data_IF_165917643950
#
_entry.id   IF_165917643950
#
_cell.length_a   1.000
_cell.length_b   1.000
_cell.length_c   1.000
_cell.angle_alpha   90.00
_cell.angle_beta   90.00
_cell.angle_gamma   90.00
#
_symmetry.space_group_name_H-M   'P 1'
#
loop_
_entity.id
_entity.type
_entity.pdbx_description
1 polymer ?
#
# COMPACT_ATOMS: atom_id res chain seq x y z
N UNK A 1 31.10 -30.04 52.86
CA UNK A 1 32.32 -29.89 51.71
C UNK A 1 31.94 -30.57 51.03
N UNK A 2 30.91 -29.34 49.73
CA UNK A 2 31.44 -28.83 49.11
C UNK A 2 32.26 -29.04 47.66
N UNK A 3 31.84 -28.32 46.36
CA UNK A 3 31.74 -28.72 45.06
C UNK A 3 30.58 -29.39 44.19
N UNK A 4 30.23 -29.46 43.17
CA UNK A 4 30.40 -28.13 42.53
C UNK A 4 29.59 -28.36 41.09
N UNK A 5 28.17 -28.08 41.08
CA UNK A 5 27.71 -28.76 39.49
C UNK A 5 28.35 -27.34 38.67
N UNK A 6 28.88 -27.84 37.65
CA UNK A 6 29.15 -26.85 36.51
C UNK A 6 28.29 -26.73 35.42
N UNK A 7 27.67 -25.58 35.06
CA UNK A 7 26.60 -25.43 33.87
C UNK A 7 27.30 -25.06 33.00
N UNK A 8 27.39 -25.86 31.89
CA UNK A 8 28.21 -25.58 30.43
C UNK A 8 26.87 -25.68 29.35
N UNK A 9 26.01 -25.31 29.27
CA UNK A 9 25.02 -24.77 27.99
C UNK A 9 25.22 -23.47 27.76
N UNK A 10 25.93 -22.12 27.44
CA UNK A 10 26.21 -21.28 26.68
C UNK A 10 25.76 -21.75 25.16
N UNK A 11 24.12 -21.19 24.91
CA UNK A 11 23.82 -21.58 23.57
C UNK A 11 24.11 -20.13 23.25
N UNK A 12 24.95 -19.62 22.10
CA UNK A 12 25.70 -18.94 21.28
C UNK A 12 24.16 -17.78 21.26
N UNK A 13 24.26 -17.21 21.46
CA UNK A 13 23.41 -16.40 21.06
C UNK A 13 24.52 -15.52 19.73
N UNK A 14 23.38 -15.32 18.48
CA UNK A 14 24.12 -14.67 17.01
C UNK A 14 24.48 -13.17 17.10
N UNK A 15 25.82 -12.89 17.15
CA UNK A 15 26.16 -11.15 17.96
C UNK A 15 25.29 -10.68 16.52
N UNK A 16 23.99 -9.39 16.94
CA UNK A 16 23.69 -8.54 16.49
C UNK A 16 24.59 -7.36 16.19
N UNK A 17 26.10 -7.63 15.64
CA UNK A 17 26.71 -6.77 15.44
C UNK A 17 27.52 -6.96 13.76
N UNK A 18 26.87 -7.45 12.44
CA UNK A 18 27.10 -6.77 11.70
C UNK A 18 26.62 -5.46 10.92
N UNK A 19 27.14 -4.51 11.56
CA UNK A 19 27.19 -3.05 10.86
C UNK A 19 27.08 -3.25 9.54
N UNK A 20 25.93 -2.96 8.95
CA UNK A 20 25.80 -2.82 7.34
C UNK A 20 26.21 -0.89 7.08
N UNK A 21 27.30 -0.98 6.72
CA UNK A 21 28.17 0.44 6.99
C UNK A 21 26.65 1.10 5.92
N UNK A 22 26.23 1.93 6.74
CA UNK A 22 25.09 3.38 6.00
C UNK A 22 26.16 3.58 4.92
N UNK A 23 25.19 3.43 3.56
CA UNK A 23 26.15 4.13 2.30
C UNK A 23 26.14 5.12 2.39
N UNK A 24 27.44 5.82 2.02
CA UNK A 24 27.60 7.18 1.96
C UNK A 24 26.78 8.02 0.73
N UNK A 25 26.91 9.56 1.21
CA UNK A 25 25.88 10.10 0.53
C UNK A 25 25.92 9.78 -1.10
N UNK A 26 27.22 9.47 -1.89
CA UNK A 26 27.62 9.54 -2.92
C UNK A 26 27.24 8.03 -3.51
N UNK A 27 27.24 7.27 -2.72
CA UNK A 27 26.40 5.67 -3.00
C UNK A 27 25.20 5.61 -3.00
N UNK A 28 24.71 6.05 -1.85
CA UNK A 28 22.90 6.67 -1.97
C UNK A 28 22.67 7.16 -3.32
N UNK A 29 23.37 8.38 -3.67
CA UNK A 29 23.13 9.37 -5.47
C UNK A 29 23.06 8.42 -5.97
N UNK A 30 24.31 7.50 -5.87
CA UNK A 30 24.72 6.43 -7.02
C UNK A 30 23.19 5.40 -7.64
N UNK A 31 22.93 5.20 -6.06
CA UNK A 31 22.24 3.95 -5.58
C UNK A 31 20.65 4.57 -6.62
N UNK A 32 20.27 5.64 -6.61
CA UNK A 32 19.22 6.54 -6.63
C UNK A 32 19.37 6.54 -8.64
N UNK A 33 20.26 7.26 -9.03
CA UNK A 33 20.47 7.63 -10.26
C UNK A 33 20.37 6.21 -10.99
N UNK A 34 21.61 5.02 -10.51
CA UNK A 34 21.39 3.48 -11.28
C UNK A 34 19.59 2.88 -11.25
N UNK A 35 19.25 3.48 -10.69
CA UNK A 35 17.94 2.95 -10.07
C UNK A 35 16.79 3.50 -11.03
N UNK A 36 16.76 5.09 -11.11
CA UNK A 36 15.91 5.54 -12.23
C UNK A 36 16.38 5.61 -13.56
N UNK A 37 17.91 5.18 -13.97
CA UNK A 37 18.23 4.73 -14.93
C UNK A 37 17.80 3.51 -15.41
N UNK A 38 17.72 2.23 -14.34
CA UNK A 38 17.08 1.05 -14.79
C UNK A 38 15.66 0.99 -15.02
N UNK A 39 15.02 2.05 -13.94
CA UNK A 39 13.30 1.86 -14.15
C UNK A 39 12.83 2.45 -15.54
N UNK A 40 13.70 3.12 -16.42
CA UNK A 40 13.60 3.96 -17.68
C UNK A 40 14.40 3.10 -19.32
N UNK A 41 15.48 2.41 -18.66
CA UNK A 41 16.66 2.07 -19.18
C UNK A 41 16.78 1.73 -20.57
N UNK A 42 15.70 0.64 -20.98
CA UNK A 42 15.88 0.12 -22.03
C UNK A 42 14.96 0.85 -23.06
N UNK A 43 14.43 1.78 -22.35
CA UNK A 43 13.76 2.91 -24.13
C UNK A 43 14.60 4.01 -23.82
N UNK A 44 15.45 4.14 -22.81
CA UNK A 44 16.19 5.43 -23.15
C UNK A 44 17.97 5.02 -23.45
N UNK A 45 18.11 3.41 -23.72
CA UNK A 45 19.17 2.92 -24.23
C UNK A 45 19.11 3.30 -25.99
N UNK A 46 17.81 2.59 -26.15
CA UNK A 46 17.65 3.10 -27.46
C UNK A 46 17.37 4.02 -28.04
N UNK A 47 16.72 5.00 -27.67
CA UNK A 47 16.54 6.26 -27.72
C UNK A 47 18.02 7.42 -28.10
N UNK A 48 18.88 6.90 -27.30
CA UNK A 48 20.48 7.64 -27.41
C UNK A 48 21.10 7.19 -28.24
N UNK A 49 20.88 5.50 -28.80
CA UNK A 49 21.39 4.92 -29.84
C UNK A 49 20.77 5.52 -31.25
N UNK A 50 19.62 5.94 -31.17
CA UNK A 50 18.83 6.64 -32.26
C UNK A 50 19.47 8.21 -32.23
N UNK A 51 19.66 9.01 -31.40
CA UNK A 51 19.94 10.01 -30.73
C UNK A 51 21.48 10.54 -31.80
N UNK A 52 22.05 9.20 -31.33
CA UNK A 52 23.64 9.53 -31.81
C UNK A 52 23.57 8.82 -33.51
N UNK A 53 22.95 7.92 -34.08
CA UNK A 53 22.84 7.78 -35.60
C UNK A 53 22.31 8.73 -36.02
N UNK A 54 20.90 9.78 -35.72
CA UNK A 54 20.70 10.81 -35.85
C UNK A 54 21.93 12.02 -36.11
N UNK A 55 22.60 12.23 -35.28
CA UNK A 55 23.79 13.12 -35.21
C UNK A 55 24.50 12.94 -36.41
N UNK A 56 25.13 11.53 -36.49
CA UNK A 56 26.21 11.23 -37.28
C UNK A 56 25.61 11.26 -38.43
N UNK A 57 24.32 10.99 -38.92
CA UNK A 57 24.12 11.16 -40.39
C UNK A 57 23.89 12.06 -41.04
N UNK A 58 23.26 13.12 -39.86
CA UNK A 58 23.74 14.63 -40.33
C UNK A 58 24.93 15.24 -40.62
N UNK A 59 25.82 14.57 -39.15
CA UNK A 59 27.24 15.29 -39.46
C UNK A 59 28.37 14.68 -40.46
N UNK A 60 28.43 13.67 -40.83
CA UNK A 60 29.34 12.73 -41.57
C UNK A 60 28.62 12.47 -43.40
N UNK A 61 26.96 12.32 -43.25
CA UNK A 61 27.20 11.77 -44.11
C UNK A 61 26.08 12.87 -45.35
N UNK A 62 24.74 13.11 -44.63
CA UNK A 62 24.41 14.32 -45.69
C UNK A 62 24.25 15.59 -45.90
N UNK A 63 25.10 16.24 -44.77
CA UNK A 63 25.43 17.85 -44.72
C UNK A 63 24.23 18.52 -44.19
N UNK A 64 23.98 19.55 -45.04
CA UNK A 64 23.07 20.62 -45.43
C UNK A 64 21.88 20.20 -45.87
N UNK A 65 21.42 18.81 -46.69
CA UNK A 65 20.68 18.75 -47.70
C UNK A 65 19.43 18.15 -46.84
N UNK A 66 19.87 17.95 -45.25
CA UNK A 66 19.23 17.17 -44.52
C UNK A 66 17.48 18.03 -44.22
N UNK A 67 16.27 17.59 -43.95
CA UNK A 67 14.95 17.82 -43.61
C UNK A 67 14.95 19.20 -42.73
N UNK A 68 15.05 20.08 -42.69
CA UNK A 68 15.33 21.35 -41.75
C UNK A 68 13.77 21.40 -41.27
N UNK A 69 13.65 20.73 -40.10
CA UNK A 69 12.49 20.11 -38.98
C UNK A 69 12.47 21.97 -37.72
N UNK A 70 11.78 22.51 -37.87
CA UNK A 70 11.88 23.91 -37.34
C UNK A 70 11.40 23.98 -35.84
N UNK A 71 12.50 24.27 -35.23
CA UNK A 71 12.24 23.84 -33.67
C UNK A 71 10.84 24.90 -33.01
N UNK A 72 9.71 25.45 -33.14
CA UNK A 72 9.23 26.28 -33.11
C UNK A 72 7.69 25.30 -33.02
N UNK A 73 7.47 24.80 -33.56
CA UNK A 73 6.28 23.33 -33.60
C UNK A 73 6.86 22.43 -32.66
N UNK A 74 7.77 21.99 -32.08
CA UNK A 74 8.47 21.08 -31.33
C UNK A 74 8.57 21.69 -29.89
N UNK A 75 8.69 22.63 -29.80
CA UNK A 75 8.74 23.73 -28.28
C UNK A 75 7.07 23.73 -27.76
N UNK A 76 6.28 23.78 -29.06
CA UNK A 76 4.52 24.02 -28.52
C UNK A 76 4.21 22.46 -27.86
N UNK A 77 4.66 21.37 -29.39
CA UNK A 77 4.04 19.93 -28.82
C UNK A 77 5.02 19.64 -27.53
N UNK A 78 6.41 19.90 -26.82
CA UNK A 78 7.00 19.18 -25.34
C UNK A 78 5.88 20.31 -24.50
N UNK A 79 5.45 21.51 -24.61
CA UNK A 79 4.76 22.21 -23.41
C UNK A 79 3.55 21.38 -23.50
N UNK A 80 2.39 21.39 -24.19
CA UNK A 80 1.39 20.97 -24.78
C UNK A 80 1.74 19.13 -24.01
N UNK A 81 2.71 17.99 -24.22
CA UNK A 81 2.58 16.65 -23.76
C UNK A 81 3.08 17.01 -22.25
N UNK A 82 3.94 18.19 -21.42
CA UNK A 82 4.24 18.00 -20.20
C UNK A 82 3.07 18.34 -19.43
N UNK A 83 1.93 18.96 -19.99
CA UNK A 83 0.59 19.79 -19.12
C UNK A 83 -0.26 17.79 -19.43
N UNK A 84 -0.15 17.94 -20.62
CA UNK A 84 -1.14 16.10 -20.73
C UNK A 84 -0.40 15.30 -19.57
N UNK A 85 0.59 15.08 -19.92
CA UNK A 85 1.32 13.92 -18.35
C UNK A 85 1.16 14.60 -17.19
N UNK A 86 1.02 15.46 -17.03
CA UNK A 86 0.93 16.50 -15.68
C UNK A 86 -0.47 15.87 -15.15
N UNK A 87 -1.50 16.49 -15.80
CA UNK A 87 -3.05 16.12 -15.70
C UNK A 87 -3.22 14.18 -15.30
N UNK A 88 -2.89 13.48 -16.12
CA UNK A 88 -2.76 12.14 -15.90
C UNK A 88 -1.84 11.53 -14.26
N UNK A 89 -0.63 12.61 -14.53
CA UNK A 89 -0.27 12.00 -13.21
C UNK A 89 -0.80 12.27 -12.09
N UNK A 90 -1.36 13.55 -12.08
CA UNK A 90 -2.44 14.05 -11.36
C UNK A 90 -3.34 13.07 -10.80
N UNK A 91 -4.10 12.80 -11.77
CA UNK A 91 -5.30 11.63 -11.18
C UNK A 91 -4.98 10.13 -10.81
N UNK A 92 -3.51 9.77 -11.29
CA UNK A 92 -2.92 8.46 -10.92
C UNK A 92 -2.69 8.93 -9.52
N UNK A 93 -2.06 9.57 -8.89
CA UNK A 93 -1.51 9.99 -7.94
C UNK A 93 -2.85 9.98 -6.71
N UNK A 94 -4.02 10.81 -7.14
CA UNK A 94 -5.35 11.00 -6.09
C UNK A 94 -5.84 9.51 -6.30
N UNK A 95 -5.83 8.49 -7.32
CA UNK A 95 -5.91 7.01 -7.28
C UNK A 95 -5.12 6.67 -6.01
N UNK A 96 -3.93 6.44 -6.42
CA UNK A 96 -2.89 5.90 -5.03
C UNK A 96 -3.18 6.27 -3.67
N UNK A 97 -3.65 7.62 -3.86
CA UNK A 97 -3.66 8.50 -2.56
C UNK A 97 -4.78 7.99 -2.04
N UNK A 98 -6.07 7.94 -2.68
CA UNK A 98 -7.59 7.29 -1.73
C UNK A 98 -7.09 5.77 -1.49
N UNK A 99 -6.70 4.74 -2.29
CA UNK A 99 -6.21 3.92 -2.09
C UNK A 99 -5.32 3.66 -0.70
N UNK A 100 -4.28 4.50 -0.38
CA UNK A 100 -3.47 4.72 0.82
C UNK A 100 -4.64 5.11 2.01
N UNK A 101 -5.42 5.75 1.71
CA UNK A 101 -6.38 6.50 2.55
C UNK A 101 -7.40 5.23 2.95
N UNK A 102 -7.68 4.57 2.38
CA UNK A 102 -8.87 3.17 2.43
C UNK A 102 -8.31 2.48 3.32
N UNK A 103 -7.36 1.67 2.92
CA UNK A 103 -6.14 1.16 3.84
C UNK A 103 -5.49 1.28 5.10
N UNK A 104 -5.59 3.26 5.62
CA UNK A 104 -5.59 3.84 7.10
C UNK A 104 -6.85 3.10 7.32
N UNK A 105 -8.26 3.81 6.98
CA UNK A 105 -9.81 3.36 7.43
C UNK A 105 -9.09 1.75 7.78
N UNK A 106 -9.06 1.17 7.40
CA UNK A 106 -9.01 -0.41 7.24
C UNK A 106 -8.33 -0.70 8.61
N UNK A 107 -7.09 -0.20 8.56
CA UNK A 107 -6.32 -0.31 10.43
C UNK A 107 -7.05 0.01 11.22
N UNK A 108 -7.79 1.26 11.15
CA UNK A 108 -8.30 2.16 12.13
C UNK A 108 -9.54 1.20 12.63
N UNK A 109 -10.53 0.79 11.46
CA UNK A 109 -11.52 -0.01 11.54
C UNK A 109 -11.22 -0.80 12.46
N UNK A 110 -10.09 -1.71 12.02
CA UNK A 110 -9.51 -3.05 12.59
C UNK A 110 -9.48 -3.54 13.97
N UNK A 111 -9.08 -1.92 14.62
CA UNK A 111 -8.45 -1.66 16.06
C UNK A 111 -9.72 -1.30 16.65
N UNK A 112 -10.69 -0.24 15.87
CA UNK A 112 -12.07 -0.79 16.65
C UNK A 112 -12.83 -1.72 16.95
N UNK A 113 -12.97 -2.56 15.93
CA UNK A 113 -13.45 -3.65 15.93
C UNK A 113 -12.97 -4.89 16.61
N UNK A 114 -11.29 -4.81 16.86
CA UNK A 114 -11.02 -5.83 18.30
C UNK A 114 -11.18 -5.08 19.53
N UNK A 115 -11.05 -3.88 19.29
CA UNK A 115 -12.40 -3.75 20.79
C UNK A 115 -13.08 -3.65 20.91
N UNK A 116 -14.24 -3.78 20.15
CA UNK A 116 -15.04 -3.48 20.36
C UNK A 116 -15.60 -5.22 20.70
N UNK A 117 -15.05 -6.17 20.05
CA UNK A 117 -15.41 -7.80 20.20
C UNK A 117 -14.93 -7.80 21.95
N UNK A 118 -13.60 -7.25 22.31
CA UNK A 118 -13.49 -7.49 23.72
C UNK A 118 -14.11 -6.49 25.10
N UNK A 119 -14.62 -6.10 24.52
CA UNK A 119 -15.32 -5.24 25.33
C UNK A 119 -16.81 -5.12 25.17
N UNK A 120 -17.59 -5.29 24.43
CA UNK A 120 -19.07 -5.31 24.01
C UNK A 120 -19.12 -6.71 24.30
N UNK A 121 -19.04 -7.84 23.64
CA UNK A 121 -19.12 -9.44 24.04
C UNK A 121 -18.65 -9.74 25.42
N UNK A 122 -20.39 -10.35 26.19
CA UNK A 122 -19.92 -10.54 27.71
C UNK A 122 -19.00 -11.74 27.61
N UNK A 123 -18.79 -11.88 28.42
CA UNK A 123 -18.12 -13.15 29.05
C UNK A 123 -18.72 -14.83 29.16
N UNK A 124 -18.37 -15.93 28.63
CA UNK A 124 -19.45 -16.91 29.18
C UNK A 124 -19.71 -17.46 30.34
N UNK A 125 -18.69 -17.10 31.51
CA UNK A 125 -18.37 -17.16 32.64
C UNK A 125 -17.63 -16.03 33.52
N UNK A 126 -18.10 -15.94 34.35
CA UNK A 126 -17.45 -14.56 35.37
C UNK A 126 -16.00 -14.86 35.08
N UNK A 127 -15.36 -16.56 34.87
CA UNK A 127 -13.89 -16.34 35.22
C UNK A 127 -13.19 -17.24 34.09
N UNK A 128 -13.84 -17.05 32.66
CA UNK A 128 -13.76 -17.53 31.47
C UNK A 128 -13.85 -16.48 30.20
N UNK A 129 -12.69 -16.78 29.34
CA UNK A 129 -12.88 -16.00 28.19
C UNK A 129 -14.00 -16.66 27.23
N UNK A 130 -14.72 -15.68 26.63
CA UNK A 130 -15.58 -16.50 25.57
C UNK A 130 -15.19 -16.86 24.71
N UNK A 131 -14.59 -17.70 23.56
CA UNK A 131 -13.83 -18.26 22.67
C UNK A 131 -14.29 -17.65 21.45
N UNK A 132 -15.39 -17.46 21.28
CA UNK A 132 -15.57 -16.80 20.00
C UNK A 132 -15.12 -15.35 19.95
N UNK A 133 -14.91 -14.32 20.94
CA UNK A 133 -13.59 -13.40 20.71
C UNK A 133 -12.61 -14.03 19.79
N UNK A 134 -11.84 -14.86 20.10
CA UNK A 134 -10.66 -15.47 19.66
C UNK A 134 -11.03 -16.06 18.12
N UNK A 135 -12.23 -16.72 17.93
CA UNK A 135 -12.68 -16.87 16.76
C UNK A 135 -12.99 -15.75 15.76
N UNK A 136 -13.27 -14.67 16.65
CA UNK A 136 -13.64 -13.67 15.06
C UNK A 136 -12.55 -12.79 15.32
N UNK A 137 -11.64 -12.76 16.07
CA UNK A 137 -10.07 -12.11 15.50
C UNK A 137 -9.44 -13.40 14.38
N UNK A 138 -9.34 -14.04 14.49
CA UNK A 138 -8.48 -14.93 13.60
C UNK A 138 -9.85 -15.37 12.28
N UNK A 139 -10.71 -15.01 12.02
CA UNK A 139 -11.56 -14.31 11.06
C UNK A 139 -11.47 -13.04 10.17
N UNK A 140 -11.22 -11.90 11.10
CA UNK A 140 -10.88 -11.26 10.72
C UNK A 140 -9.80 -10.89 10.26
N UNK A 141 -8.84 -11.65 10.57
CA UNK A 141 -6.83 -11.54 9.93
C UNK A 141 -7.50 -12.48 8.56
N UNK A 142 -8.25 -13.47 8.46
CA UNK A 142 -8.21 -14.47 7.20
C UNK A 142 -9.19 -12.64 6.16
N UNK A 143 -10.19 -12.21 6.45
CA UNK A 143 -10.50 -11.29 5.86
C UNK A 143 -9.53 -10.85 5.66
N UNK A 144 -8.46 -9.72 6.15
CA UNK A 144 -7.64 -9.34 5.12
C UNK A 144 -6.81 -9.29 4.34
N UNK A 145 -5.95 -10.99 4.91
CA UNK A 145 -5.40 -11.52 4.01
C UNK A 145 -6.03 -11.78 2.78
N UNK A 146 -7.60 -12.47 2.83
CA UNK A 146 -8.31 -12.42 1.81
C UNK A 146 -8.59 -11.27 1.04
N UNK A 147 -8.66 -9.93 1.53
CA UNK A 147 -8.79 -9.25 0.62
C UNK A 147 -7.86 -8.20 0.04
N UNK A 148 -6.36 -9.02 0.27
CA UNK A 148 -5.50 -8.66 -0.21
C UNK A 148 -5.04 -8.87 -1.00
N UNK A 149 -5.26 -10.54 -1.25
CA UNK A 149 -4.92 -11.47 -2.58
C UNK A 149 -6.29 -10.91 -3.70
N UNK A 150 -7.69 -11.07 -3.13
CA UNK A 150 -8.64 -10.54 -3.99
C UNK A 150 -8.40 -8.75 -4.53
N UNK A 151 -7.89 -8.42 -4.05
CA UNK A 151 -7.26 -7.17 -4.66
C UNK A 151 -5.96 -7.02 -5.66
N UNK A 152 -5.45 -8.21 -5.69
CA UNK A 152 -4.01 -8.50 -6.88
C UNK A 152 -5.13 -9.52 -7.90
N UNK A 153 -6.76 -9.96 -8.32
CA UNK A 153 -6.89 -10.86 -8.44
C UNK A 153 -6.11 -12.25 -8.34
N UNK A 154 -5.57 -12.81 -7.39
CA UNK A 154 -5.36 -14.29 -7.14
C UNK A 154 -5.68 -14.52 -5.83
N UNK A 155 -7.22 -15.10 -5.49
CA UNK A 155 -7.38 -16.09 -3.95
C UNK A 155 -6.59 -16.90 -3.43
N UNK A 156 -6.21 -17.74 -4.14
CA UNK A 156 -4.69 -18.62 -3.83
C UNK A 156 -3.75 -18.68 -2.62
N UNK A 157 -3.56 -16.92 -2.97
CA UNK A 157 -2.68 -16.28 -2.35
C UNK A 157 -2.84 -15.97 -1.06
N UNK A 158 -3.74 -16.22 -0.59
CA UNK A 158 -4.73 -15.85 0.70
C UNK A 158 -3.93 -16.58 2.27
N UNK A 159 -3.09 -17.92 1.90
CA UNK A 159 -2.59 -18.20 3.59
C UNK A 159 -3.59 -18.56 4.59
N UNK A 160 -4.78 -19.04 4.31
CA UNK A 160 -6.21 -19.01 5.31
C UNK A 160 -5.82 -20.35 6.40
N UNK A 161 -4.68 -21.17 5.89
CA UNK A 161 -4.85 -22.14 6.73
C UNK A 161 -4.64 -22.25 8.41
N UNK A 162 -5.54 -22.74 9.36
CA UNK A 162 -5.89 -22.45 10.65
C UNK A 162 -6.45 -21.12 11.41
N UNK A 163 -6.91 -20.42 10.12
CA UNK A 163 -7.95 -19.18 10.62
C UNK A 163 -9.26 -19.34 10.33
N UNK A 164 -9.92 -19.68 9.12
CA UNK A 164 -10.81 -20.17 9.06
C UNK A 164 -11.31 -22.31 8.34
N UNK A 165 -12.38 -22.66 8.64
CA UNK A 165 -12.23 -23.87 8.66
C UNK A 165 -12.14 -24.13 6.94
N UNK A 166 -11.49 -25.72 6.51
CA UNK A 166 -11.13 -26.18 5.53
C UNK A 166 -12.21 -26.10 4.52
N UNK A 167 -13.73 -26.33 4.92
CA UNK A 167 -15.00 -26.23 4.45
C UNK A 167 -15.55 -24.47 3.66
N UNK A 168 -15.13 -23.67 4.54
CA UNK A 168 -15.14 -22.29 4.21
C UNK A 168 -14.45 -21.85 3.09
N UNK A 169 -12.80 -22.36 3.32
CA UNK A 169 -12.21 -21.78 2.36
C UNK A 169 -12.17 -23.29 1.16
N UNK A 170 -12.93 -23.93 0.81
CA UNK A 170 -13.58 -24.59 -0.26
C UNK A 170 -14.12 -23.60 -0.86
N UNK A 171 -14.87 -22.86 -0.10
CA UNK A 171 -16.38 -22.22 -1.07
C UNK A 171 -15.50 -21.09 -1.72
N UNK A 172 -14.39 -20.43 -0.81
CA UNK A 172 -13.91 -19.31 -2.11
C UNK A 172 -13.40 -19.33 -3.53
N UNK A 173 -13.54 -20.93 -4.20
CA UNK A 173 -13.33 -21.24 -5.24
C UNK A 173 -14.71 -20.66 -6.12
N UNK A 174 -16.19 -20.79 -5.40
CA UNK A 174 -17.32 -20.55 -5.76
C UNK A 174 -18.03 -19.29 -5.63
N UNK A 175 -17.19 -18.57 -4.24
CA UNK A 175 -17.76 -16.85 -4.31
C UNK A 175 -17.53 -16.08 -5.09
N UNK A 176 -18.46 -15.15 -5.74
CA UNK A 176 -17.95 -13.84 -6.06
C UNK A 176 -17.13 -12.70 -5.37
N UNK A 177 -17.02 -12.53 -4.22
CA UNK A 177 -16.63 -11.60 -3.24
C UNK A 177 -16.12 -12.47 -2.23
N UNK A 178 -15.56 -13.15 -1.94
CA UNK A 178 -14.92 -14.54 -0.57
C UNK A 178 -14.47 -13.60 0.34
N UNK A 179 -13.62 -11.75 0.39
CA UNK A 179 -13.40 -11.60 1.80
C UNK A 179 -14.67 -11.09 1.92
N UNK A 180 -15.99 -10.38 1.56
CA UNK A 180 -16.86 -10.04 2.11
C UNK A 180 -17.82 -11.38 2.50
N UNK A 181 -17.50 -12.95 1.99
CA UNK A 181 -18.45 -13.80 2.62
C UNK A 181 -17.95 -14.23 4.07
N UNK A 182 -16.08 -13.81 4.07
CA UNK A 182 -16.02 -14.29 5.67
C UNK A 182 -16.60 -13.09 6.83
N UNK A 183 -16.49 -11.43 6.41
CA UNK A 183 -17.08 -10.06 7.01
C UNK A 183 -18.84 -11.04 7.21
N UNK A 184 -19.51 -11.47 6.26
CA UNK A 184 -20.73 -11.81 6.51
C UNK A 184 -20.91 -12.93 7.48
N UNK A 185 -19.86 -13.86 7.40
CA UNK A 185 -19.73 -15.21 8.31
C UNK A 185 -19.70 -14.87 10.07
N UNK A 186 -18.84 -13.13 9.55
CA UNK A 186 -18.39 -12.68 11.14
C UNK A 186 -19.50 -12.07 11.68
N UNK A 187 -20.45 -11.30 11.29
CA UNK A 187 -21.57 -11.17 11.53
C UNK A 187 -22.63 -11.44 12.03
N UNK A 188 -22.69 -13.12 11.38
CA UNK A 188 -23.50 -14.45 11.61
C UNK A 188 -23.25 -14.60 12.97
N UNK A 189 -21.98 -14.82 13.32
CA UNK A 189 -21.65 -15.19 14.74
C UNK A 189 -21.67 -14.05 15.79
N UNK A 190 -21.68 -12.07 15.18
CA UNK A 190 -22.42 -11.38 16.48
C UNK A 190 -23.67 -11.83 16.18
N UNK A 191 -24.35 -11.86 15.38
CA UNK A 191 -25.81 -12.09 15.54
C UNK A 191 -26.20 -13.33 16.51
N UNK A 192 -25.17 -14.60 16.67
CA UNK A 192 -25.55 -15.30 16.96
C UNK A 192 -25.49 -14.99 19.02
N UNK A 193 -24.29 -14.44 18.80
CA UNK A 193 -24.13 -13.76 20.75
C UNK A 193 -25.43 -13.05 21.04
N UNK A 194 -25.81 -12.15 20.09
CA UNK A 194 -26.74 -11.50 19.83
C UNK A 194 -28.13 -12.30 21.13
N UNK A 195 -28.88 -12.80 19.75
CA UNK A 195 -30.08 -13.86 20.38
C UNK A 195 -29.22 -14.73 21.65
N UNK A 196 -27.93 -14.86 22.03
CA UNK A 196 -27.75 -15.88 23.35
C UNK A 196 -28.06 -14.83 24.48
N UNK A 197 -28.09 -13.05 24.45
CA UNK A 197 -28.06 -12.68 25.26
C UNK A 197 -26.93 -11.59 25.59
N UNK A 198 -26.04 -12.43 25.38
CA UNK A 198 -24.42 -11.78 25.51
C UNK A 198 -24.00 -10.15 25.00
N UNK A 199 -24.66 -10.07 24.23
CA UNK A 199 -24.53 -8.65 23.34
C UNK A 199 -25.81 -7.80 23.34
N UNK A 200 -26.39 -6.58 24.08
CA UNK A 200 -27.35 -5.77 23.88
C UNK A 200 -27.71 -5.37 22.18
N UNK A 201 -28.58 -4.68 22.04
CA UNK A 201 -29.34 -3.88 20.98
C UNK A 201 -28.11 -2.94 20.50
N UNK A 202 -27.80 -1.88 21.73
CA UNK A 202 -27.18 -1.22 21.18
C UNK A 202 -25.71 -1.48 21.05
N UNK A 203 -25.17 -2.17 21.95
CA UNK A 203 -23.57 -3.00 21.66
C UNK A 203 -23.74 -3.36 20.37
N UNK A 204 -24.88 -4.38 19.83
CA UNK A 204 -24.70 -4.74 17.97
C UNK A 204 -25.24 -3.37 17.43
N UNK A 205 -25.89 -2.62 17.67
CA UNK A 205 -25.73 -1.42 16.48
C UNK A 205 -23.94 -0.99 16.76
N UNK A 206 -23.39 -0.83 17.17
CA UNK A 206 -22.35 -0.43 17.80
C UNK A 206 -21.06 -1.34 16.38
N UNK A 207 -20.69 -2.52 17.33
CA UNK A 207 -20.28 -3.64 16.30
C UNK A 207 -20.77 -3.69 14.41
N UNK A 208 -22.00 -3.29 13.92
CA UNK A 208 -22.72 -3.23 13.01
C UNK A 208 -22.10 -2.22 12.56
N UNK A 209 -22.19 -0.99 13.09
CA UNK A 209 -21.44 0.30 12.32
C UNK A 209 -20.09 0.46 11.89
N UNK A 210 -19.21 -0.50 12.50
CA UNK A 210 -18.06 -0.73 12.15
C UNK A 210 -17.74 -1.93 11.25
N UNK A 211 -18.38 -2.89 11.31
CA UNK A 211 -18.35 -4.15 10.23
C UNK A 211 -18.65 -3.06 8.42
N UNK A 212 -19.84 -1.90 8.61
CA UNK A 212 -20.37 -1.48 7.89
C UNK A 212 -18.97 -0.29 7.31
N UNK A 213 -17.84 0.01 8.29
CA UNK A 213 -17.25 1.17 8.02
C UNK A 213 -15.94 -0.33 6.92
N UNK A 214 -15.71 -1.23 7.29
CA UNK A 214 -14.91 -2.32 6.79
C UNK A 214 -15.33 -2.13 5.68
N UNK A 215 -16.76 -2.78 5.21
CA UNK A 215 -17.07 -3.03 3.97
C UNK A 215 -17.14 -1.98 2.91
N UNK A 216 -17.45 -0.46 3.22
CA UNK A 216 -17.26 0.94 2.84
C UNK A 216 -15.87 0.78 2.22
N UNK A 217 -14.63 0.31 2.91
CA UNK A 217 -13.11 0.37 3.24
C UNK A 217 -12.74 -0.44 1.79
N UNK A 218 -13.70 -1.82 1.81
CA UNK A 218 -13.26 -2.82 0.88
C UNK A 218 -13.95 -2.27 -0.76
N UNK A 219 -15.13 -2.16 -1.08
CA UNK A 219 -15.52 -1.63 -1.78
C UNK A 219 -15.05 -0.09 -2.97
N UNK A 220 -14.65 0.60 -1.55
CA UNK A 220 -13.85 1.55 -2.25
C UNK A 220 -12.28 0.89 -2.98
N UNK A 221 -11.58 0.16 -2.20
CA UNK A 221 -10.92 -0.47 -2.83
C UNK A 221 -10.36 -1.11 -3.97
N UNK A 222 -12.14 -2.04 -4.00
CA UNK A 222 -12.58 -2.56 -5.38
C UNK A 222 -12.68 -1.75 -6.43
N UNK A 223 -13.22 -0.60 -6.36
CA UNK A 223 -13.27 0.45 -7.32
C UNK A 223 -12.29 0.65 -8.08
N UNK A 224 -11.22 0.66 -7.07
CA UNK A 224 -9.98 1.24 -7.65
C UNK A 224 -9.52 0.08 -8.28
N UNK A 225 -9.50 -1.01 -7.98
CA UNK A 225 -8.96 -2.41 -8.39
C UNK A 225 -9.25 -2.94 -10.06
N UNK A 226 -10.68 -2.46 -10.15
CA UNK A 226 -11.62 -2.50 -10.99
C UNK A 226 -11.98 -1.39 -12.05
N UNK A 227 -12.11 -0.65 -11.57
CA UNK A 227 -12.42 1.17 -12.36
C UNK A 227 -11.14 1.71 -13.38
N UNK A 228 -10.15 1.51 -14.14
CA UNK A 228 -8.43 1.55 -14.69
C UNK A 228 -9.20 2.88 -14.96
N UNK A 229 -7.82 4.05 -15.34
CA UNK A 229 -8.17 5.11 -16.06
C UNK A 229 -8.53 4.60 -17.24
N UNK A 230 -9.60 5.37 -17.84
CA UNK A 230 -9.84 5.29 -19.18
C UNK A 230 -8.86 5.42 -20.18
N UNK A 231 -8.68 4.32 -21.26
CA UNK A 231 -8.06 3.83 -22.22
C UNK A 231 -7.07 5.21 -22.64
N UNK A 232 -7.83 6.00 -23.30
CA UNK A 232 -6.89 7.21 -24.10
C UNK A 232 -6.34 7.62 -23.07
N UNK A 233 -6.41 7.99 -21.78
CA UNK A 233 -5.42 8.59 -20.90
C UNK A 233 -4.49 8.08 -20.65
N UNK A 234 -4.08 6.54 -20.85
CA UNK A 234 -2.79 6.08 -20.13
C UNK A 234 -2.13 6.10 -22.12
N UNK A 235 -2.56 5.73 -23.28
CA UNK A 235 -2.72 4.97 -24.82
C UNK A 235 -1.73 6.66 -25.22
N UNK A 236 -2.36 7.69 -25.08
CA UNK A 236 -1.75 9.19 -25.87
C UNK A 236 -1.05 9.88 -25.49
N UNK A 237 -0.62 9.96 -23.98
CA UNK A 237 0.71 10.24 -23.63
C UNK A 237 1.49 9.37 -23.84
N UNK A 238 1.53 8.30 -23.73
CA UNK A 238 2.82 7.33 -24.01
C UNK A 238 3.00 7.11 -25.58
N UNK A 239 2.25 7.18 -26.57
CA UNK A 239 1.71 7.36 -28.13
C UNK A 239 2.66 8.72 -28.23
N UNK A 240 2.14 9.76 -28.14
CA UNK A 240 2.84 11.01 -28.45
C UNK A 240 4.35 11.49 -27.99
N UNK A 241 4.46 11.21 -26.17
CA UNK A 241 5.89 10.80 -25.89
C UNK A 241 7.23 10.56 -26.36
N UNK A 242 6.47 9.29 -26.86
CA UNK A 242 7.51 8.36 -27.72
C UNK A 242 7.82 8.91 -29.55
N UNK A 243 6.25 9.12 -29.87
CA UNK A 243 7.05 9.96 -30.97
C UNK A 243 7.81 11.46 -30.99
N UNK A 244 7.47 11.65 -29.73
CA UNK A 244 8.72 13.27 -29.86
C UNK A 244 9.89 13.33 -29.46
N UNK A 245 9.99 11.84 -28.55
CA UNK A 245 11.06 11.47 -28.11
C UNK A 245 12.28 10.98 -29.38
N UNK A 246 11.17 10.35 -30.60
CA UNK A 246 11.93 10.08 -32.05
C UNK A 246 12.25 11.64 -32.90
N UNK A 247 11.23 12.63 -33.26
CA UNK A 247 11.48 13.74 -33.55
C UNK A 247 12.42 14.45 -33.17
N UNK A 248 12.38 15.15 -32.00
CA UNK A 248 13.07 16.00 -30.83
C UNK A 248 14.70 15.87 -31.51
N UNK A 249 15.44 14.84 -31.77
CA UNK A 249 16.71 14.71 -32.41
C UNK A 249 17.11 15.73 -33.64
N UNK A 250 15.99 15.00 -34.52
CA UNK A 250 16.11 15.74 -35.90
C UNK A 250 15.81 17.14 -36.32
N UNK A 251 15.21 17.58 -35.19
CA UNK A 251 15.16 19.11 -35.14
C UNK A 251 16.21 20.03 -34.58
N UNK A 252 16.48 19.10 -33.56
CA UNK A 252 17.40 20.00 -32.37
C UNK A 252 19.08 19.73 -33.57
N UNK A 253 19.25 18.72 -34.06
CA UNK A 253 20.72 18.39 -34.89
C UNK A 253 20.98 19.62 -35.30
N UNK A 254 20.15 20.36 -36.16
CA UNK A 254 20.74 21.22 -36.76
C UNK A 254 21.27 22.67 -35.57
N UNK A 255 20.88 22.70 -34.93
CA UNK A 255 21.38 23.80 -33.71
C UNK A 255 22.39 23.77 -32.67
N UNK A 256 22.24 21.76 -32.16
CA UNK A 256 23.45 21.29 -30.83
C UNK A 256 24.08 20.55 -31.86
N UNK A 257 24.30 20.03 -33.09
CA UNK A 257 25.07 19.46 -33.63
C UNK A 257 25.37 18.26 -32.63
N UNK A 258 26.61 17.90 -32.76
CA UNK A 258 27.61 16.95 -31.56
C UNK A 258 26.80 16.63 -30.29
N UNK A 259 26.26 17.87 -29.61
CA UNK A 259 25.66 17.92 -28.26
C UNK A 259 24.39 17.16 -28.32
N UNK A 260 23.75 17.06 -29.13
CA UNK A 260 22.03 16.59 -29.39
C UNK A 260 22.00 15.57 -28.81
N UNK A 261 22.66 14.15 -29.01
CA UNK A 261 22.31 13.18 -27.94
C UNK A 261 22.63 13.46 -26.38
N UNK A 262 23.37 13.83 -26.09
CA UNK A 262 23.33 14.72 -24.54
C UNK A 262 22.23 15.61 -23.92
N UNK A 263 22.10 16.26 -24.99
CA UNK A 263 20.76 17.10 -24.31
C UNK A 263 19.43 16.27 -25.10
N UNK A 264 19.13 15.81 -25.96
CA UNK A 264 17.79 15.19 -26.29
C UNK A 264 17.48 13.87 -25.32
N UNK A 265 18.63 12.93 -25.07
CA UNK A 265 18.22 12.11 -24.04
C UNK A 265 18.12 12.22 -22.73
N UNK A 266 18.65 13.47 -22.17
CA UNK A 266 18.23 14.45 -20.85
C UNK A 266 16.98 14.54 -21.03
N UNK A 267 16.15 15.47 -22.25
CA UNK A 267 15.36 15.67 -22.17
C UNK A 267 13.92 13.88 -22.16
N UNK A 268 14.40 13.21 -23.13
CA UNK A 268 13.50 12.22 -22.94
C UNK A 268 13.78 11.06 -21.85
N UNK A 269 15.00 11.61 -21.08
CA UNK A 269 14.41 10.66 -19.92
C UNK A 269 13.78 11.57 -18.81
N UNK A 270 13.87 12.76 -18.39
CA UNK A 270 12.44 13.45 -17.50
C UNK A 270 11.47 13.12 -18.43
N UNK A 271 10.86 12.74 -19.35
CA UNK A 271 9.31 12.81 -20.01
C UNK A 271 9.05 11.16 -20.03
N UNK A 272 10.09 10.22 -20.13
CA UNK A 272 10.01 8.69 -19.91
C UNK A 272 9.42 8.49 -18.38
N UNK A 273 10.30 9.34 -17.47
CA UNK A 273 10.33 9.44 -16.46
C UNK A 273 9.04 9.56 -15.61
N UNK A 274 8.24 10.15 -16.14
CA UNK A 274 7.18 11.08 -15.94
C UNK A 274 5.86 10.38 -16.11
N UNK A 275 6.30 9.77 -17.32
CA UNK A 275 5.21 8.59 -18.20
C UNK A 275 5.20 7.26 -17.04
N UNK A 276 6.07 7.28 -16.84
CA UNK A 276 6.50 5.69 -15.78
C UNK A 276 5.77 5.67 -14.66
N UNK A 277 6.09 7.14 -13.78
CA UNK A 277 5.88 7.71 -12.75
C UNK A 277 4.22 7.59 -12.63
N UNK A 278 3.50 8.00 -13.44
CA UNK A 278 2.13 7.93 -14.12
C UNK A 278 1.03 6.33 -14.04
N UNK A 279 2.47 5.70 -14.49
CA UNK A 279 2.10 3.99 -14.90
C UNK A 279 2.28 3.59 -13.33
N UNK A 280 3.09 3.91 -12.49
CA UNK A 280 3.01 2.95 -11.21
C UNK A 280 2.44 3.03 -10.43
N UNK A 281 1.88 4.98 -10.38
CA UNK A 281 0.86 5.35 -9.22
C UNK A 281 -1.05 4.79 -9.78
N UNK A 282 -0.89 4.85 -10.82
CA UNK A 282 -2.26 4.22 -11.18
C UNK A 282 -2.87 3.04 -10.92
N UNK A 283 -1.73 2.41 -10.70
CA UNK A 283 -1.89 0.61 -10.10
C UNK A 283 -1.56 0.60 -8.81
N UNK A 284 -2.01 0.76 -7.57
CA UNK A 284 -1.65 1.18 -6.17
C UNK A 284 -1.75 -0.29 -5.63
N UNK A 285 -2.32 -1.27 -6.09
CA UNK A 285 -1.98 -2.46 -5.61
C UNK A 285 -1.54 -3.59 -6.89
N UNK A 286 -0.50 -3.21 -7.51
CA UNK A 286 0.10 -3.64 -8.47
C UNK A 286 1.65 -4.07 -8.45
N UNK A 287 2.33 -4.65 -9.35
CA UNK A 287 3.65 -4.99 -9.17
C UNK A 287 4.47 -3.93 -9.44
N UNK A 288 4.69 -2.67 -8.75
CA UNK A 288 5.49 -1.62 -8.81
C UNK A 288 5.89 -1.21 -7.68
N UNK A 289 7.04 -0.52 -8.07
CA UNK A 289 8.19 0.08 -6.80
C UNK A 289 7.24 0.78 -5.94
N UNK A 290 5.97 1.79 -6.09
CA UNK A 290 5.50 2.65 -5.65
C UNK A 290 4.56 1.73 -4.72
N UNK A 291 4.06 0.39 -5.09
CA UNK A 291 2.72 0.16 -4.64
C UNK A 291 2.44 0.21 -3.20
N UNK A 292 0.97 -0.07 -2.66
CA UNK A 292 1.19 -0.28 -1.29
C UNK A 292 0.86 -1.53 -1.12
N UNK A 293 2.21 -0.88 -0.26
CA UNK A 293 2.44 -2.79 0.63
C UNK A 293 1.15 -3.58 1.64
N UNK A 294 0.69 -3.96 1.08
CA UNK A 294 -0.84 -4.38 1.24
C UNK A 294 -0.25 -5.56 2.94
N UNK A 295 0.14 -6.30 2.71
CA UNK A 295 1.43 -7.71 3.45
C UNK A 295 1.60 -6.67 5.06
N UNK A 296 2.05 -5.80 4.50
CA UNK A 296 2.70 -5.32 5.71
C UNK A 296 1.57 -4.50 6.66
N UNK A 297 0.60 -3.92 5.83
CA UNK A 297 -0.69 -3.44 6.56
C UNK A 297 -1.09 -4.54 7.24
N UNK A 298 -1.32 -5.65 6.67
CA UNK A 298 -1.92 -7.24 7.26
C UNK A 298 -1.52 -7.17 8.21
N UNK A 299 -0.20 -7.39 8.41
CA UNK A 299 0.83 -8.00 9.51
C UNK A 299 0.78 -7.07 10.77
N UNK A 300 0.93 -5.55 9.97
CA UNK A 300 0.51 -4.52 11.12
C UNK A 300 -1.16 -4.57 11.78
N UNK A 301 -1.86 -4.92 11.47
CA UNK A 301 -3.24 -5.31 11.92
C UNK A 301 -3.24 -6.61 12.78
N UNK A 302 -2.81 -7.49 12.38
CA UNK A 302 -2.34 -9.01 12.71
C UNK A 302 -1.76 -9.16 14.31
N UNK A 303 -0.76 -8.23 14.41
CA UNK A 303 -0.04 -7.75 15.47
C UNK A 303 -0.77 -6.88 16.28
N UNK A 304 -1.68 -5.99 16.04
CA UNK A 304 -2.76 -4.61 16.73
C UNK A 304 -3.38 -5.84 17.61
N UNK A 305 -4.33 -7.00 16.54
CA UNK A 305 -5.00 -7.89 17.34
C UNK A 305 -4.80 -8.82 18.29
N UNK A 306 -3.62 -9.47 17.77
CA UNK A 306 -2.65 -10.47 18.79
C UNK A 306 -2.39 -9.84 19.63
N UNK A 307 -1.83 -8.46 20.23
CA UNK A 307 -1.24 -7.72 20.98
C UNK A 307 -2.81 -7.30 21.88
N UNK A 308 -3.83 -7.07 21.55
CA UNK A 308 -5.13 -6.54 22.14
C UNK A 308 -5.45 -7.93 22.75
N UNK A 309 -5.32 -9.49 22.62
CA UNK A 309 -5.76 -10.59 23.05
C UNK A 309 -5.33 -11.29 23.98
N UNK A 310 -3.67 -10.87 23.74
CA UNK A 310 -2.95 -11.29 24.44
C UNK A 310 -2.16 -10.03 25.66
N UNK A 311 -2.99 -9.24 25.72
CA UNK A 311 -3.00 -8.21 26.48
C UNK A 311 -4.02 -8.32 27.85
N UNK A 312 -3.28 -8.60 29.02
CA UNK A 312 -3.72 -8.88 29.92
C UNK A 312 -4.84 -8.05 30.58
N UNK A 313 -6.03 -8.99 30.64
CA UNK A 313 -7.35 -8.42 31.13
C UNK A 313 -7.15 -8.68 32.52
N UNK A 314 -6.13 -8.90 33.49
CA UNK A 314 -5.70 -8.85 34.68
C UNK A 314 -5.45 -7.90 35.27
N UNK A 315 -4.63 -6.59 34.66
CA UNK A 315 -4.68 -5.21 35.38
C UNK A 315 -6.20 -4.64 34.87
N UNK A 316 -7.12 -5.27 35.80
CA UNK A 316 -8.17 -4.19 36.22
C UNK A 316 -7.00 -3.03 36.92
N UNK A 317 -7.36 -1.88 35.98
CA UNK A 317 -7.21 -0.55 36.46
C UNK A 317 -7.92 -0.72 38.07
N UNK A 318 -7.25 -1.07 39.07
CA UNK A 318 -7.72 -0.90 40.21
C UNK A 318 -7.41 0.38 40.63
N UNK A 319 -8.48 1.36 40.25
CA UNK A 319 -8.71 2.59 40.65
C UNK A 319 -8.55 1.92 42.18
N UNK A 320 -7.57 2.75 42.96
CA UNK A 320 -6.92 2.98 44.17
C UNK A 320 -8.48 3.12 44.64
N UNK A 321 -8.96 3.00 45.11
CA UNK A 321 -10.46 3.72 46.06
C UNK A 321 -9.37 4.16 47.13
N UNK A 322 -8.31 4.11 47.86
CA UNK A 322 -7.90 4.16 49.08
C UNK A 322 -6.27 5.38 48.56
N UNK A 323 -6.33 6.22 47.53
CA UNK A 323 -5.27 6.85 47.74
C UNK A 323 -5.84 8.37 48.41
N UNK A 324 -4.89 8.65 48.93
CA UNK A 324 -5.00 10.07 50.06
C UNK A 324 -6.34 11.28 49.08
N UNK A 325 -6.55 10.69 47.76
CA UNK A 325 -7.15 11.88 46.70
C UNK A 325 -9.07 11.87 46.83
N UNK A 326 -9.18 11.22 47.82
CA UNK A 326 -10.85 12.10 48.41
C UNK A 326 -11.07 13.57 48.96
N UNK A 327 -9.66 14.26 48.80
CA UNK A 327 -9.53 15.54 48.64
C UNK A 327 -9.65 16.59 47.55
N UNK A 328 -9.14 15.79 46.36
CA UNK A 328 -8.76 16.17 45.57
C UNK A 328 -10.10 17.17 44.14
N UNK A 329 -11.06 16.24 44.42
CA UNK A 329 -12.17 16.59 43.74
C UNK A 329 -13.32 16.88 44.97
N UNK A 330 -13.10 18.04 45.46
CA UNK A 330 -14.37 18.79 46.01
C UNK A 330 -15.08 19.84 44.85
N UNK A 331 -16.34 18.79 44.64
CA UNK A 331 -17.22 19.76 43.53
C UNK A 331 -17.65 21.55 44.35
N UNK A 332 -16.80 22.10 43.55
CA UNK A 332 -17.19 23.71 43.67
C UNK A 332 -19.11 23.52 43.14
N UNK A 333 -19.50 23.74 44.26
CA UNK A 333 -20.86 24.32 44.11
C UNK A 333 -20.90 25.53 43.59
N UNK A 334 -21.45 25.66 42.07
CA UNK A 334 -22.17 26.77 41.96
C UNK A 334 -23.01 27.51 42.24
N UNK A 335 -22.86 28.59 43.24
CA UNK A 335 -23.78 29.08 43.83
C UNK A 335 -24.41 29.79 42.96
N UNK A 336 -25.88 29.20 43.18
CA UNK A 336 -26.85 29.92 42.31
C UNK A 336 -27.22 31.33 42.80
#
# INVERSE_FOLDING_TARGET
MQRGVSNDYAHSFPNPQRSAAMPGPFEKKWRCISRTVTYVGWSLFWLLLWDVAVTLDFMLIQGTGFIDLPLMPLTLLCSALIVLISFRNSSAYNRWWEARTLWGAMVNSSRSFGRQVLTLIENEREDGDNPIKAVLFKRHVAYLRALRAHLKGNVGMAQLDGLLSPTEIQQASQSNNFPNDILNGSAAIIAQEFAAGRIDSIRLARLESTMVELSNCQGGMERIANTPLPYPYVYFPRLFSTLFCIIMPLSMVTTLGWFTPAISTVVGCMLLAMDRIGTDLQAPFGNSQHRIRMEDLCNTIEKNLRSMLDAPEKHRLVIDSQGPEGAAWQMHRLAV
#
